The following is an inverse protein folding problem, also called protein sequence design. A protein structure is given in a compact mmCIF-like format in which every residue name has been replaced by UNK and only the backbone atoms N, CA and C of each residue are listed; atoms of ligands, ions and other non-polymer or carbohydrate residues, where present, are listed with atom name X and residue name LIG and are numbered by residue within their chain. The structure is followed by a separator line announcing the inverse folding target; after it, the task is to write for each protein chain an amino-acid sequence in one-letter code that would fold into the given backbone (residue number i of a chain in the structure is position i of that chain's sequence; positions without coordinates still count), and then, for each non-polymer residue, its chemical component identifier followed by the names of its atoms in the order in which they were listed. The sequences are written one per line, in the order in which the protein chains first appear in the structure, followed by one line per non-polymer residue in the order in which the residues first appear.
data_IF_214100449629
#
_entry.id   IF_214100449629
#
_cell.length_a   1.000
_cell.length_b   1.000
_cell.length_c   1.000
_cell.angle_alpha   90.00
_cell.angle_beta   90.00
_cell.angle_gamma   90.00
#
_symmetry.space_group_name_H-M   'P 1'
#
loop_
_entity.id
_entity.type
_entity.pdbx_description
1 polymer ?
#
# COMPACT_ATOMS: atom_id res chain seq x y z
N UNK A 1 -21.05 7.51 3.61
CA UNK A 1 -21.17 6.33 3.71
C UNK A 1 -20.44 5.64 4.77
N UNK A 2 -20.47 4.41 5.18
CA UNK A 2 -19.88 4.12 5.83
C UNK A 2 -18.43 3.50 5.97
N UNK A 3 -17.42 3.65 6.72
CA UNK A 3 -16.03 3.20 6.09
C UNK A 3 -16.21 2.17 5.80
N UNK A 4 -15.41 1.34 4.55
CA UNK A 4 -15.01 0.29 4.03
C UNK A 4 -13.77 -0.38 4.22
N UNK A 5 -13.50 -1.89 5.13
CA UNK A 5 -12.26 -2.07 5.10
C UNK A 5 -12.02 -2.94 4.10
N UNK A 6 -10.44 -2.43 4.04
CA UNK A 6 -9.76 -3.18 2.99
C UNK A 6 -8.34 -4.18 3.68
N UNK A 7 -7.92 -4.38 2.68
CA UNK A 7 -6.29 -4.29 3.37
C UNK A 7 -5.37 -4.12 2.54
N UNK A 8 -4.26 -4.64 2.79
CA UNK A 8 -2.73 -4.38 2.02
C UNK A 8 -1.63 -5.41 2.50
N UNK A 9 -1.59 -6.06 1.84
CA UNK A 9 -0.08 -7.25 1.52
C UNK A 9 1.37 -6.43 1.36
N UNK A 10 2.32 -6.52 2.33
CA UNK A 10 3.57 -6.74 1.54
C UNK A 10 3.65 -8.05 0.79
N UNK A 11 3.50 -8.60 -0.24
CA UNK A 11 3.23 -9.48 -1.27
C UNK A 11 4.19 -10.25 -0.96
N UNK A 12 3.76 -11.99 -0.64
CA UNK A 12 4.52 -13.04 -0.27
C UNK A 12 3.94 -14.01 -1.07
N UNK A 13 4.47 -15.55 -1.21
CA UNK A 13 4.27 -16.77 -1.94
C UNK A 13 2.67 -17.00 -1.38
N UNK A 14 2.25 -16.16 0.25
CA UNK A 14 0.93 -16.65 0.77
C UNK A 14 0.16 -15.74 0.89
N UNK A 15 0.53 -14.47 -0.22
CA UNK A 15 -0.67 -13.35 -0.01
C UNK A 15 -2.19 -13.63 -0.95
N UNK A 16 -1.84 -14.84 -1.84
CA UNK A 16 -3.15 -15.60 -2.22
C UNK A 16 -3.61 -16.14 -1.32
N UNK A 17 -3.36 -16.40 -0.42
CA UNK A 17 -4.18 -17.63 0.54
C UNK A 17 -4.62 -16.22 1.83
N UNK A 18 -3.53 -15.48 2.27
CA UNK A 18 -4.09 -14.19 3.25
C UNK A 18 -5.64 -13.37 2.44
N UNK A 19 -5.31 -13.46 1.09
CA UNK A 19 -6.32 -12.51 0.13
C UNK A 19 -7.89 -13.20 0.33
N UNK A 20 -8.19 -14.40 0.43
CA UNK A 20 -9.11 -15.65 0.57
C UNK A 20 -9.18 -15.27 1.92
N UNK A 21 -8.64 -15.59 2.83
CA UNK A 21 -8.97 -14.87 4.29
C UNK A 21 -9.64 -13.98 4.45
N UNK A 22 -9.02 -13.09 3.54
CA UNK A 22 -9.94 -11.67 3.48
C UNK A 22 -11.18 -11.41 3.07
N UNK A 23 -11.22 -12.05 1.94
CA UNK A 23 -12.28 -12.26 1.25
C UNK A 23 -13.43 -12.82 2.57
N UNK A 24 -13.52 -13.85 2.68
CA UNK A 24 -14.32 -14.89 4.06
C UNK A 24 -14.75 -13.83 4.81
N UNK A 25 -13.46 -12.79 5.71
CA UNK A 25 -13.43 -11.76 6.75
C UNK A 25 -14.34 -11.10 6.44
N UNK A 26 -15.25 -10.59 4.77
CA UNK A 26 -15.39 -9.80 4.52
C UNK A 26 -14.89 -8.40 4.13
N UNK A 27 -13.74 -8.20 4.09
CA UNK A 27 -13.19 -7.55 3.34
C UNK A 27 -13.26 -6.86 1.86
N UNK A 28 -13.07 -5.40 1.53
CA UNK A 28 -13.56 -5.05 0.42
C UNK A 28 -12.64 -5.37 -0.74
N UNK A 29 -11.68 -5.26 -0.37
CA UNK A 29 -9.97 -5.32 -1.60
C UNK A 29 -9.51 -5.77 -0.58
N UNK A 30 -7.81 -6.41 -1.89
CA UNK A 30 -6.71 -6.40 -1.30
C UNK A 30 -6.17 -5.89 -1.98
N UNK A 31 -5.50 -5.17 -1.82
CA UNK A 31 -4.31 -4.17 -2.23
C UNK A 31 -2.60 -4.84 -1.85
N UNK A 32 -2.07 -5.06 -3.37
CA UNK A 32 -0.80 -5.82 -3.32
C UNK A 32 0.71 -4.55 -3.36
N UNK A 33 1.18 -4.39 -2.57
CA UNK A 33 2.82 -3.52 -2.69
C UNK A 33 3.26 -4.27 -3.95
N UNK A 34 4.28 -3.24 -4.73
CA UNK A 34 4.67 -3.51 -5.85
C UNK A 34 6.60 -2.79 -5.47
N UNK A 35 6.95 -3.29 -4.28
CA UNK A 35 8.17 -2.92 -4.19
C UNK A 35 9.39 -4.29 -4.58
N UNK A 36 9.90 -4.53 -5.48
CA UNK A 36 10.24 -5.66 -6.18
C UNK A 36 11.58 -5.85 -5.70
N UNK A 37 12.61 -5.09 -4.85
CA UNK A 37 13.55 -5.19 -3.86
C UNK A 37 13.25 -5.77 -2.72
N UNK A 38 11.93 -5.70 -2.29
CA UNK A 38 11.34 -6.26 -1.20
C UNK A 38 10.45 -7.41 -0.88
N UNK A 39 9.97 -7.36 -2.35
CA UNK A 39 8.94 -8.51 -2.08
C UNK A 39 8.78 -9.02 -3.45
N UNK A 40 8.18 -10.39 -3.95
CA UNK A 40 8.23 -10.98 -4.83
C UNK A 40 6.84 -9.92 -5.95
N UNK A 41 6.58 -10.37 -7.19
CA UNK A 41 6.36 -9.98 -8.14
C UNK A 41 4.89 -9.55 -7.78
N UNK A 42 4.34 -8.31 -8.29
CA UNK A 42 3.17 -7.80 -7.54
C UNK A 42 2.10 -8.48 -8.34
N UNK A 43 2.22 -8.72 -9.68
CA UNK A 43 1.50 -9.42 -10.79
C UNK A 43 1.03 -10.87 -10.44
N UNK A 44 2.08 -11.29 -10.74
CA UNK A 44 2.15 -12.75 -9.99
C UNK A 44 1.16 -13.03 -9.01
N UNK A 45 1.16 -12.63 -8.14
CA UNK A 45 0.79 -12.12 -6.48
C UNK A 45 -0.90 -11.99 -6.63
N UNK A 46 -1.22 -11.22 -7.26
CA UNK A 46 -2.71 -10.74 -7.65
C UNK A 46 -3.21 -11.98 -8.81
N UNK A 47 -2.39 -12.17 -9.87
CA UNK A 47 -3.58 -13.29 -10.60
C UNK A 47 -3.42 -14.46 -9.95
N UNK A 48 -2.52 -15.11 -9.07
CA UNK A 48 -2.74 -15.98 -7.58
C UNK A 48 -4.40 -15.78 -7.17
N UNK A 49 -4.18 -14.48 -6.39
CA UNK A 49 -5.41 -14.57 -5.61
C UNK A 49 -6.45 -14.43 -6.52
N UNK A 50 -6.47 -13.73 -7.56
CA UNK A 50 -7.51 -13.92 -8.70
C UNK A 50 -8.62 -15.32 -8.61
N UNK A 51 -7.50 -16.46 -9.42
CA UNK A 51 -7.80 -17.95 -9.04
C UNK A 51 -8.15 -18.11 -7.74
N UNK A 52 -8.01 -17.44 -6.91
CA UNK A 52 -8.12 -18.29 -5.35
C UNK A 52 -9.56 -17.56 -4.64
N UNK A 53 -10.26 -16.30 -5.18
CA UNK A 53 -10.80 -15.03 -4.78
C UNK A 53 -12.43 -15.23 -5.73
N UNK A 54 -13.39 -14.68 -5.69
CA UNK A 54 -14.60 -14.98 -6.52
C UNK A 54 -15.25 -13.08 -6.21
N UNK A 55 -14.78 -12.83 -5.50
CA UNK A 55 -15.26 -11.50 -4.61
C UNK A 55 -14.49 -10.23 -4.41
N UNK A 56 -13.58 -10.52 -3.39
CA UNK A 56 -12.64 -9.45 -3.32
C UNK A 56 -12.45 -8.42 -4.38
N UNK A 57 -11.90 -7.22 -4.12
CA UNK A 57 -11.31 -6.30 -5.20
C UNK A 57 -10.06 -6.76 -4.84
N UNK A 58 -9.36 -6.44 -6.13
CA UNK A 58 -7.88 -6.56 -6.21
C UNK A 58 -7.00 -5.68 -6.90
N UNK A 59 -5.65 -5.38 -6.47
CA UNK A 59 -5.30 -4.04 -6.98
C UNK A 59 -3.78 -4.22 -6.48
N UNK A 60 -2.69 -3.77 -7.66
CA UNK A 60 -1.58 -3.07 -6.84
C UNK A 60 -1.82 -1.82 -6.28
N UNK A 61 -0.90 -1.70 -5.01
CA UNK A 61 -0.88 -0.05 -4.59
C UNK A 61 0.70 -0.10 -4.03
N UNK A 62 1.08 0.55 -4.18
CA UNK A 62 1.29 1.21 -5.69
C UNK A 62 2.10 0.84 -6.61
N UNK A 63 1.73 0.86 -7.88
CA UNK A 63 2.62 0.56 -9.21
C UNK A 63 3.53 1.64 -9.40
N UNK A 64 4.99 1.60 -9.29
CA UNK A 64 5.77 2.70 -9.34
C UNK A 64 6.12 2.85 -10.87
N UNK A 65 6.04 4.14 -11.93
CA UNK A 65 5.57 3.85 -13.39
C UNK A 65 7.18 3.80 -13.75
N UNK A 66 8.23 4.34 -12.54
CA UNK A 66 9.51 3.63 -13.46
C UNK A 66 10.15 2.04 -13.72
N UNK A 67 9.39 1.27 -12.95
CA UNK A 67 9.43 -0.15 -12.42
C UNK A 67 9.09 -0.69 -13.69
N UNK A 68 7.92 -0.75 -14.27
CA UNK A 68 7.51 -1.22 -15.60
C UNK A 68 7.11 -0.22 -16.73
N UNK A 69 7.16 -0.47 -18.23
CA UNK A 69 6.98 0.44 -19.34
C UNK A 69 5.54 0.12 -18.96
N UNK A 70 4.72 1.28 -19.40
CA UNK A 70 3.22 1.23 -19.53
C UNK A 70 2.42 0.30 -20.46
N UNK A 71 3.19 -0.39 -21.60
CA UNK A 71 2.23 -1.26 -22.29
C UNK A 71 2.33 -2.62 -20.81
N UNK A 72 3.59 -3.04 -20.47
CA UNK A 72 3.70 -4.01 -19.43
C UNK A 72 2.88 -3.66 -18.36
N UNK A 73 2.58 -3.05 -17.82
CA UNK A 73 1.19 -2.54 -16.99
C UNK A 73 -0.27 -2.68 -17.52
N UNK A 74 -0.52 -2.39 -18.96
CA UNK A 74 -1.92 -2.43 -19.64
C UNK A 74 -1.85 -3.42 -19.33
N UNK A 75 -0.92 -4.24 -20.20
CA UNK A 75 -0.74 -5.94 -20.44
C UNK A 75 -1.44 -7.04 -19.13
N UNK A 76 -0.76 -6.34 -18.30
CA UNK A 76 -1.05 -7.22 -16.70
C UNK A 76 -2.14 -7.02 -15.96
N UNK A 77 -2.63 -5.75 -16.36
CA UNK A 77 -3.90 -5.10 -16.02
C UNK A 77 -5.22 -5.68 -16.64
N UNK A 78 -5.07 -6.06 -17.59
CA UNK A 78 -6.26 -6.57 -18.81
C UNK A 78 -5.86 -7.86 -18.14
N UNK A 79 -4.92 -8.81 -18.13
CA UNK A 79 -4.67 -10.09 -17.98
C UNK A 79 -5.82 -10.34 -16.38
N UNK A 80 -5.18 -9.52 -15.75
CA UNK A 80 -6.15 -9.29 -14.40
C UNK A 80 -7.22 -9.19 -14.04
N UNK A 81 -7.50 -7.83 -15.26
CA UNK A 81 -9.36 -8.06 -15.28
C UNK A 81 -10.19 -9.18 -16.12
N UNK A 82 -9.27 -9.95 -16.96
CA UNK A 82 -10.05 -11.30 -17.12
C UNK A 82 -10.27 -12.72 -16.75
N UNK A 83 -9.38 -12.34 -15.90
CA UNK A 83 -9.36 -13.79 -14.65
C UNK A 83 -10.24 -13.26 -13.73
N UNK A 84 -10.27 -11.93 -12.95
CA UNK A 84 -10.95 -11.67 -12.04
C UNK A 84 -12.89 -10.70 -11.82
N UNK A 85 -12.61 -10.63 -13.14
CA UNK A 85 -13.84 -9.76 -13.67
C UNK A 85 -13.54 -8.65 -13.17
N UNK A 86 -13.38 -7.45 -14.66
CA UNK A 86 -13.07 -5.81 -14.71
C UNK A 86 -13.34 -4.79 -13.54
N UNK A 87 -14.33 -5.66 -12.99
CA UNK A 87 -15.45 -4.93 -11.71
C UNK A 87 -14.36 -5.11 -10.40
N UNK A 88 -14.03 -6.20 -10.32
CA UNK A 88 -12.88 -6.49 -9.11
C UNK A 88 -11.56 -5.70 -9.31
N UNK A 89 -11.30 -5.50 -10.37
CA UNK A 89 -9.71 -4.56 -10.46
C UNK A 89 -9.71 -3.12 -10.19
N UNK A 90 -8.90 -2.52 -9.52
CA UNK A 90 -8.60 -1.28 -9.28
C UNK A 90 -7.38 -1.54 -9.70
N UNK A 91 -6.38 0.11 -9.47
CA UNK A 91 -5.07 0.54 -9.28
C UNK A 91 -4.57 1.73 -9.02
N UNK A 92 -3.63 1.27 -7.82
CA UNK A 92 -3.19 2.45 -7.30
C UNK A 92 -1.81 2.62 -7.83
N UNK A 93 -1.34 4.02 -8.29
CA UNK A 93 0.09 4.47 -8.90
C UNK A 93 0.53 5.73 -7.96
N UNK A 94 1.91 5.62 -7.56
CA UNK A 94 2.55 6.46 -7.07
C UNK A 94 3.77 6.76 -7.46
N UNK A 95 4.25 8.01 -6.85
CA UNK A 95 5.65 8.29 -7.24
C UNK A 95 6.77 7.86 -6.54
N UNK A 96 6.44 6.56 -6.00
CA UNK A 96 7.75 5.73 -5.87
C UNK A 96 8.53 5.65 -4.75
N UNK A 97 7.80 6.12 -3.37
CA UNK A 97 9.05 6.42 -2.29
C UNK A 97 9.42 5.21 -1.86
N UNK A 98 8.76 4.22 -1.56
CA UNK A 98 9.41 3.09 -0.88
C UNK A 98 10.21 2.12 -2.18
N UNK A 99 9.62 1.78 -3.36
CA UNK A 99 9.86 1.07 -4.28
C UNK A 99 11.01 1.88 -5.44
N UNK A 100 11.17 3.34 -4.79
CA UNK A 100 12.50 3.64 -5.43
C UNK A 100 13.57 3.91 -4.60
N UNK A 101 13.02 4.60 -3.33
CA UNK A 101 14.18 4.50 -1.95
C UNK A 101 14.87 3.49 -1.71
N UNK A 102 14.50 1.98 -2.02
CA UNK A 102 15.19 0.42 -2.20
C UNK A 102 15.88 0.84 -3.34
N UNK A 103 16.17 1.46 -4.08
CA UNK A 103 17.13 1.34 -5.30
C UNK A 103 17.64 2.29 -5.00
N UNK A 104 17.97 3.40 -3.97
CA UNK A 104 18.64 4.40 -3.86
C UNK A 104 18.16 5.42 -5.05
N UNK A 105 17.09 5.45 -5.45
CA UNK A 105 16.37 6.42 -6.56
C UNK A 105 15.47 7.91 -5.72
N UNK A 106 15.34 8.82 -6.06
CA UNK A 106 14.00 9.90 -5.31
C UNK A 106 12.95 9.36 -5.97
N UNK A 107 11.56 9.76 -5.59
CA UNK A 107 10.49 9.37 -5.99
C UNK A 107 10.18 10.11 -7.28
N UNK A 108 9.35 9.84 -8.01
CA UNK A 108 9.08 10.54 -9.21
C UNK A 108 8.40 11.74 -9.16
N UNK A 109 8.40 13.08 -10.26
CA UNK A 109 8.18 13.86 -10.78
C UNK A 109 6.70 13.63 -10.69
N UNK A 110 5.78 14.72 -10.59
CA UNK A 110 4.22 14.05 -10.45
C UNK A 110 3.87 14.52 -11.92
N UNK A 111 4.63 15.49 -13.08
CA UNK A 111 4.50 15.53 -14.50
C UNK A 111 5.06 14.19 -15.18
N UNK A 112 5.64 13.41 -14.58
CA UNK A 112 6.30 11.72 -15.17
C UNK A 112 5.07 11.09 -14.60
N UNK A 113 4.59 10.94 -13.69
CA UNK A 113 3.41 10.19 -13.09
C UNK A 113 2.47 10.35 -13.73
N UNK A 114 1.77 12.07 -14.08
CA UNK A 114 0.65 12.01 -15.04
C UNK A 114 0.82 11.23 -16.52
N UNK A 115 1.60 11.63 -17.27
CA UNK A 115 2.32 11.11 -18.45
C UNK A 115 1.82 9.64 -18.27
N UNK A 116 2.78 8.82 -17.34
CA UNK A 116 2.43 7.75 -17.51
C UNK A 116 1.06 7.19 -17.29
N UNK A 117 0.32 7.73 -16.05
CA UNK A 117 -1.11 7.26 -15.97
C UNK A 117 -2.13 7.57 -17.19
N UNK A 118 -1.86 8.54 -17.87
CA UNK A 118 -2.49 9.03 -19.25
C UNK A 118 -2.33 7.89 -20.09
N UNK A 119 -0.79 7.59 -20.54
CA UNK A 119 -0.95 6.47 -21.76
C UNK A 119 -0.95 5.21 -21.40
N UNK A 120 -1.24 4.72 -19.69
CA UNK A 120 -1.67 3.44 -19.72
C UNK A 120 -3.32 3.45 -19.87
N UNK A 121 -3.85 4.55 -19.52
CA UNK A 121 -5.12 4.72 -19.59
C UNK A 121 -6.00 4.61 -21.08
N UNK A 122 -4.84 5.09 -21.88
CA UNK A 122 -5.15 5.18 -23.08
C UNK A 122 -5.01 3.92 -23.96
N UNK A 123 -3.60 3.18 -23.62
CA UNK A 123 -3.44 1.50 -24.03
C UNK A 123 -4.70 0.92 -23.56
N UNK A 124 -4.99 0.96 -22.37
CA UNK A 124 -6.22 -0.06 -21.81
C UNK A 124 -7.29 -0.01 -22.61
N UNK A 125 -8.01 1.83 -22.65
CA UNK A 125 -8.54 1.74 -24.26
C UNK A 125 -8.54 1.29 -25.48
N UNK A 126 -7.24 0.75 -25.95
CA UNK A 126 -6.77 0.14 -26.74
C UNK A 126 -6.57 1.64 -27.96
N UNK A 127 -6.27 2.85 -27.43
CA UNK A 127 -5.69 3.97 -28.81
C UNK A 127 -4.33 3.86 -28.55
N UNK A 128 -3.82 4.76 -29.80
CA UNK A 128 -2.60 4.95 -30.08
C UNK A 128 -2.25 6.05 -29.11
N UNK A 129 -1.02 5.83 -28.21
CA UNK A 129 -0.61 6.75 -27.22
C UNK A 129 0.89 7.04 -27.91
N UNK A 130 1.08 7.97 -27.45
CA UNK A 130 2.70 8.35 -27.76
C UNK A 130 3.54 8.34 -26.52
N UNK A 131 4.65 7.04 -26.44
CA UNK A 131 5.41 7.20 -25.22
C UNK A 131 6.67 6.92 -25.94
N UNK A 132 7.83 7.48 -25.27
CA UNK A 132 9.24 7.63 -25.59
C UNK A 132 9.57 8.19 -27.27
N UNK A 133 8.56 8.97 -27.70
CA UNK A 133 8.86 9.36 -29.28
C UNK A 133 8.31 8.64 -29.66
N UNK A 134 7.88 7.47 -29.62
CA UNK A 134 7.10 6.60 -30.30
C UNK A 134 5.54 6.16 -29.94
N UNK A 135 4.91 6.47 -31.27
CA UNK A 135 2.91 5.70 -30.93
C UNK A 135 3.59 4.04 -30.38
N UNK A 136 2.67 3.83 -29.53
CA UNK A 136 2.42 2.46 -28.90
C UNK A 136 0.57 1.84 -29.09
N UNK A 137 0.43 0.85 -29.05
CA UNK A 137 -1.35 0.56 -29.02
C UNK A 137 -0.92 -0.87 -28.68
N UNK A 138 -2.05 -0.78 -27.58
CA UNK A 138 -2.31 -2.63 -27.05
C UNK A 138 -3.04 -3.54 -28.47
N UNK A 139 -2.38 -4.54 -28.44
CA UNK A 139 -2.67 -5.20 -29.85
C UNK A 139 -3.38 -6.71 -29.49
N UNK A 140 -3.57 -6.92 -28.67
CA UNK A 140 -4.15 -8.27 -27.90
C UNK A 140 -5.17 -8.51 -29.04
N UNK A 141 -5.28 -10.00 -29.43
CA UNK A 141 -6.59 -10.46 -29.94
C UNK A 141 -7.75 -10.62 -29.12
N UNK A 142 -8.89 -10.54 -30.10
CA UNK A 142 -9.93 -10.73 -28.90
C UNK A 142 -10.34 -12.08 -28.39
N UNK A 143 -10.44 -11.84 -27.42
CA UNK A 143 -10.43 -13.36 -26.51
C UNK A 143 -8.95 -13.60 -25.76
N UNK A 144 -8.10 -13.29 -25.97
CA UNK A 144 -6.72 -13.11 -25.09
C UNK A 144 -6.53 -12.45 -24.08
N UNK A 145 -7.73 -11.25 -23.77
CA UNK A 145 -7.22 -10.89 -22.33
C UNK A 145 -8.78 -10.28 -22.07
N UNK A 146 -9.07 -9.40 -21.20
CA UNK A 146 -10.16 -8.69 -21.16
C UNK A 146 -10.44 -7.45 -22.25
N UNK A 147 -11.76 -7.50 -22.75
CA UNK A 147 -11.93 -6.53 -23.80
C UNK A 147 -11.81 -5.33 -23.47
N UNK A 148 -10.97 -4.39 -24.76
CA UNK A 148 -11.21 -3.20 -24.71
C UNK A 148 -12.34 -2.38 -25.50
N UNK A 149 -12.88 -1.12 -25.12
CA UNK A 149 -12.16 -0.58 -23.77
C UNK A 149 -12.21 -1.06 -22.51
N UNK A 150 -11.12 -0.96 -22.03
CA UNK A 150 -11.51 -1.36 -20.54
C UNK A 150 -10.72 -0.47 -19.53
N UNK A 151 -12.29 0.22 -18.95
CA UNK A 151 -12.50 0.97 -17.70
C UNK A 151 -12.32 0.46 -16.62
N UNK A 152 -11.08 0.83 -15.73
CA UNK A 152 -10.88 0.16 -14.20
C UNK A 152 -10.34 1.68 -13.50
N UNK A 153 -10.70 1.57 -12.09
CA UNK A 153 -10.71 3.03 -11.43
C UNK A 153 -9.13 2.73 -11.04
N UNK A 154 -8.62 4.15 -11.12
CA UNK A 154 -7.38 4.76 -10.54
C UNK A 154 -7.43 5.21 -9.22
N UNK A 155 -6.42 5.09 -8.45
CA UNK A 155 -6.16 5.99 -7.31
C UNK A 155 -4.98 6.66 -7.55
N UNK A 156 -4.34 7.51 -7.18
CA UNK A 156 -3.10 8.37 -6.92
C UNK A 156 -2.49 7.88 -5.66
N UNK A 157 -1.46 7.68 -5.20
CA UNK A 157 -1.05 7.37 -3.81
C UNK A 157 -0.46 8.94 -3.50
N UNK A 158 -0.82 10.00 -2.94
CA UNK A 158 -0.35 11.27 -2.84
C UNK A 158 -0.61 11.76 -1.23
N UNK A 159 0.06 13.00 -0.93
CA UNK A 159 0.15 13.52 0.25
C UNK A 159 0.28 14.67 0.71
N UNK A 160 1.19 15.24 -0.57
CA UNK A 160 1.27 16.63 -0.99
C UNK A 160 0.86 17.53 -1.49
N UNK A 161 0.48 18.52 -2.06
CA UNK A 161 -0.32 19.61 -2.54
C UNK A 161 -0.40 19.27 -4.26
N UNK A 162 0.77 18.91 -4.72
CA UNK A 162 1.22 18.57 -6.21
C UNK A 162 0.58 17.10 -6.24
N UNK A 163 0.92 16.09 -5.44
CA UNK A 163 0.12 14.79 -5.90
C UNK A 163 -1.25 14.45 -5.59
N UNK A 164 -1.84 15.70 -4.67
CA UNK A 164 -3.35 15.58 -4.23
C UNK A 164 -3.88 16.65 -5.81
N UNK A 165 -3.21 17.40 -5.97
CA UNK A 165 -3.66 18.14 -7.55
C UNK A 165 -3.93 16.71 -8.58
N UNK A 166 -2.47 16.28 -9.10
CA UNK A 166 -2.56 15.36 -9.95
C UNK A 166 -3.39 13.95 -9.48
N UNK A 167 -3.90 13.79 -8.23
CA UNK A 167 -5.12 12.91 -8.17
C UNK A 167 -6.39 13.63 -8.51
N UNK A 168 -6.98 14.40 -8.13
CA UNK A 168 -8.16 14.80 -8.68
C UNK A 168 -8.29 14.96 -9.97
N UNK A 169 -7.12 15.25 -10.93
CA UNK A 169 -7.39 15.25 -12.40
C UNK A 169 -7.27 13.76 -12.87
N UNK A 170 -6.63 13.14 -12.24
CA UNK A 170 -6.54 12.06 -13.00
C UNK A 170 -7.00 10.46 -12.55
N UNK A 171 -7.35 10.71 -11.05
CA UNK A 171 -8.23 9.25 -10.76
C UNK A 171 -9.67 9.70 -10.48
N UNK A 172 -10.14 8.81 -10.02
CA UNK A 172 -11.52 8.26 -9.27
C UNK A 172 -11.21 8.73 -7.66
N UNK A 173 -9.69 8.20 -7.39
CA UNK A 173 -9.69 8.71 -6.14
C UNK A 173 -8.23 9.05 -5.35
N UNK A 174 -7.87 9.14 -3.92
CA UNK A 174 -6.52 9.13 -3.70
C UNK A 174 -6.10 8.06 -2.19
N UNK A 175 -4.73 7.81 -2.56
CA UNK A 175 -4.52 6.45 -1.39
C UNK A 175 -3.00 7.46 -0.76
N UNK A 176 -3.56 7.55 0.38
CA UNK A 176 -2.66 7.73 1.18
C UNK A 176 -2.31 7.79 2.74
N UNK A 177 -1.83 7.53 3.35
CA UNK A 177 -1.09 7.25 5.14
C UNK A 177 -1.93 8.44 6.07
N UNK A 178 -2.52 9.79 5.61
CA UNK A 178 -3.26 10.23 5.93
C UNK A 178 -4.45 10.63 5.63
N UNK A 179 -5.56 11.15 6.58
CA UNK A 179 -6.63 11.47 5.72
C UNK A 179 -6.88 12.57 4.66
N UNK A 180 -7.22 12.92 3.51
CA UNK A 180 -6.94 13.79 2.55
C UNK A 180 -9.00 14.17 1.88
N UNK A 181 -9.00 15.11 2.87
CA UNK A 181 -10.70 15.41 2.56
C UNK A 181 -10.76 15.74 0.97
N UNK A 182 -12.02 15.46 0.61
CA UNK A 182 -12.74 15.96 -0.32
C UNK A 182 -12.73 14.95 -1.87
N UNK A 183 -12.27 13.68 -1.61
CA UNK A 183 -12.21 12.94 -2.27
C UNK A 183 -13.69 11.81 -2.26
N UNK A 184 -14.27 11.14 -3.27
CA UNK A 184 -15.52 10.43 -3.33
C UNK A 184 -14.83 9.10 -2.80
N UNK A 185 -13.73 8.65 -3.01
CA UNK A 185 -12.80 7.30 -2.74
C UNK A 185 -11.37 8.00 -2.12
N UNK A 186 -11.27 7.40 -0.66
CA UNK A 186 -9.90 8.29 -0.15
C UNK A 186 -9.45 7.00 0.96
N UNK A 187 -8.56 6.04 0.58
CA UNK A 187 -7.80 5.05 0.35
C UNK A 187 -7.09 5.61 1.72
N UNK A 188 -7.48 4.98 2.55
CA UNK A 188 -6.06 5.20 4.02
C UNK A 188 -4.88 4.02 4.34
N UNK A 189 -4.15 4.05 4.13
CA UNK A 189 -3.13 2.84 4.79
C UNK A 189 -3.05 2.82 5.63
N UNK A 190 -3.26 1.96 6.62
CA UNK A 190 -3.22 2.02 7.90
C UNK A 190 -2.37 0.30 8.72
N UNK A 191 -1.57 0.74 9.70
CA UNK A 191 -0.85 -0.30 10.29
C UNK A 191 -1.09 -0.20 11.56
N UNK A 192 -0.77 -1.45 12.44
CA UNK A 192 -1.04 -2.02 13.64
C UNK A 192 -1.50 -3.27 13.90
N UNK A 193 -2.04 -3.26 15.27
CA UNK A 193 -2.88 -4.54 15.76
C UNK A 193 -3.96 -4.30 16.69
N UNK A 194 -4.81 -5.14 16.99
CA UNK A 194 -5.93 -5.38 17.67
C UNK A 194 -5.40 -6.09 19.10
N UNK A 195 -4.69 -5.27 19.98
CA UNK A 195 -4.39 -5.77 21.54
C UNK A 195 -5.44 -7.21 21.81
N UNK A 196 -5.41 -7.77 22.28
CA UNK A 196 -6.16 -9.11 23.22
C UNK A 196 -6.46 -8.07 24.30
N UNK A 197 -7.72 -9.19 25.14
CA UNK A 197 -7.75 -8.43 26.55
C UNK A 197 -6.75 -8.47 27.74
N UNK A 198 -6.39 -7.28 28.58
CA UNK A 198 -5.67 -7.26 28.82
C UNK A 198 -3.90 -6.76 28.22
N UNK A 199 -3.55 -7.17 26.95
CA UNK A 199 -2.26 -7.40 26.54
C UNK A 199 -1.63 -5.71 26.51
N UNK A 200 -0.22 -6.10 26.50
CA UNK A 200 0.36 -4.67 26.40
C UNK A 200 0.89 -4.27 25.04
N UNK A 201 0.45 -3.04 24.33
CA UNK A 201 1.52 -2.58 23.53
C UNK A 201 2.99 -2.89 23.22
N UNK A 202 3.79 -3.23 24.44
CA UNK A 202 5.03 -3.87 24.42
C UNK A 202 5.15 -5.35 24.31
N UNK A 203 3.93 -6.41 24.58
CA UNK A 203 3.99 -7.44 23.83
C UNK A 203 5.00 -7.91 22.94
N UNK A 204 5.81 -9.29 23.06
CA UNK A 204 6.22 -9.80 21.43
C UNK A 204 5.12 -9.84 20.60
N UNK A 205 3.83 -10.26 21.07
CA UNK A 205 3.07 -10.45 19.31
C UNK A 205 2.50 -9.14 19.28
N UNK A 206 2.64 -7.52 19.55
CA UNK A 206 2.05 -6.63 19.45
C UNK A 206 3.26 -6.02 19.02
N UNK A 207 4.68 -6.20 19.03
CA UNK A 207 5.65 -5.61 18.78
C UNK A 207 5.86 -6.11 17.00
N UNK A 208 5.95 -7.69 17.14
CA UNK A 208 6.05 -8.34 15.48
C UNK A 208 4.59 -7.97 14.82
N UNK A 209 3.25 -7.91 15.38
CA UNK A 209 2.54 -7.85 14.50
C UNK A 209 2.46 -6.12 14.04
N UNK A 210 3.18 -4.89 14.81
CA UNK A 210 2.83 -3.71 14.21
C UNK A 210 4.07 -2.79 14.42
N UNK A 211 4.85 -3.42 14.57
CA UNK A 211 6.66 -2.72 15.21
C UNK A 211 7.43 -2.02 13.39
N UNK A 212 6.72 -2.69 12.73
CA UNK A 212 6.97 -2.28 11.20
C UNK A 212 6.75 -0.98 10.67
N UNK A 213 4.88 -0.98 11.25
CA UNK A 213 4.35 0.69 11.24
C UNK A 213 4.88 1.92 12.41
N UNK A 214 5.75 1.12 13.32
CA UNK A 214 6.63 2.07 13.97
C UNK A 214 7.91 2.70 13.56
N UNK A 215 8.56 1.26 12.97
CA UNK A 215 9.82 1.46 11.99
C UNK A 215 9.77 2.38 11.12
N UNK A 216 8.47 2.40 10.18
CA UNK A 216 8.27 3.07 9.26
C UNK A 216 7.69 4.80 9.61
N UNK A 217 7.09 4.62 11.04
CA UNK A 217 7.01 5.92 11.43
C UNK A 217 8.03 6.70 11.64
N UNK A 218 9.20 6.08 11.86
CA UNK A 218 11.38 6.53 12.07
C UNK A 218 11.38 6.97 11.29
N UNK A 219 11.43 5.94 10.19
CA UNK A 219 11.84 6.66 9.01
C UNK A 219 11.09 7.73 7.87
N UNK A 220 10.07 7.80 8.20
CA UNK A 220 9.05 8.99 7.75
C UNK A 220 9.85 10.11 8.72
N UNK A 221 9.99 10.19 9.83
CA UNK A 221 10.16 11.41 10.59
C UNK A 221 11.92 11.72 10.41
N UNK A 222 12.39 10.51 9.78
CA UNK A 222 14.14 11.13 9.33
C UNK A 222 13.94 12.12 8.16
N UNK A 223 13.14 11.65 7.40
CA UNK A 223 13.12 11.74 6.13
C UNK A 223 12.33 13.23 5.76
N UNK A 224 11.44 13.78 6.68
CA UNK A 224 10.77 15.15 6.81
C UNK A 224 10.92 15.71 7.34
N UNK A 225 12.22 15.15 8.20
CA UNK A 225 12.61 16.30 9.51
C UNK A 225 12.35 16.52 10.82
N UNK A 226 11.49 15.11 11.39
CA UNK A 226 10.57 15.55 12.19
C UNK A 226 10.94 14.35 13.32
N UNK A 227 12.22 14.32 13.29
CA UNK A 227 12.70 12.57 14.62
C UNK A 227 12.63 13.28 15.91
N UNK A 228 12.48 14.78 16.31
CA UNK A 228 12.03 15.27 17.67
C UNK A 228 11.01 14.30 18.27
N UNK A 229 9.89 14.53 17.68
CA UNK A 229 8.92 14.19 17.69
C UNK A 229 8.16 12.86 18.34
N UNK A 230 9.28 12.12 18.00
CA UNK A 230 9.27 10.76 18.65
C UNK A 230 10.39 9.92 19.67
N UNK A 231 9.52 9.24 20.61
CA UNK A 231 11.00 8.51 21.52
C UNK A 231 12.08 8.12 20.84
N UNK A 232 12.98 8.09 21.48
CA UNK A 232 14.73 7.87 21.06
C UNK A 232 14.88 8.10 19.49
N UNK A 233 13.85 8.91 18.29
CA UNK A 233 14.08 9.28 17.30
C UNK A 233 15.37 9.88 16.76
N UNK A 234 15.99 10.58 17.44
CA UNK A 234 17.81 11.28 17.43
C UNK A 234 18.70 9.69 17.73
N UNK A 235 19.16 9.46 18.77
CA UNK A 235 19.83 7.46 18.85
C UNK A 235 19.32 6.56 17.74
N UNK A 236 17.93 6.85 17.01
CA UNK A 236 17.70 5.67 16.05
C UNK A 236 18.38 5.96 15.32
N UNK A 237 18.50 7.49 14.72
CA UNK A 237 19.07 8.15 13.65
C UNK A 237 20.28 7.66 13.37
N UNK A 238 20.79 7.94 14.58
CA UNK A 238 22.07 7.98 14.50
C UNK A 238 23.03 6.53 14.63
N UNK A 239 22.34 5.91 15.06
CA UNK A 239 22.46 3.93 14.29
C UNK A 239 22.57 3.91 12.33
N UNK A 240 22.19 4.28 12.24
CA UNK A 240 21.90 4.59 10.73
C UNK A 240 22.69 5.84 9.80
N UNK A 241 23.00 6.84 10.58
CA UNK A 241 23.96 7.52 10.42
C UNK A 241 25.33 7.09 9.85
N UNK A 242 25.90 6.17 11.00
CA UNK A 242 27.05 5.55 10.41
C UNK A 242 27.41 4.70 10.06
N UNK A 243 26.11 4.03 9.06
CA UNK A 243 26.70 2.89 8.04
C UNK A 243 27.10 4.16 6.92
N UNK A 244 27.77 3.17 5.74
CA UNK A 244 27.97 3.83 4.79
C UNK A 244 27.19 4.98 3.70
N UNK A 245 26.83 5.88 3.73
CA UNK A 245 25.81 6.28 2.71
C UNK A 245 24.86 5.83 1.40
N UNK A 246 26.39 5.57 0.49
CA UNK A 246 26.46 4.41 -0.49
C UNK A 246 24.96 3.33 -0.47
N UNK A 247 25.08 2.94 0.72
CA UNK A 247 24.24 1.64 1.15
C UNK A 247 23.20 1.86 2.22
N UNK A 248 23.02 2.92 2.47
CA UNK A 248 22.27 3.21 4.08
C UNK A 248 20.65 2.94 3.60
N UNK A 249 20.38 3.12 2.27
CA UNK A 249 19.06 2.97 2.14
C UNK A 249 18.76 1.46 2.05
N UNK A 250 19.58 0.83 1.68
CA UNK A 250 19.43 -0.91 2.07
C UNK A 250 19.19 -1.44 3.58
N UNK A 251 19.96 -0.86 4.27
CA UNK A 251 19.87 -1.23 5.72
C UNK A 251 18.46 -0.35 6.45
N UNK A 252 18.10 0.91 5.71
CA UNK A 252 16.76 1.86 6.16
C UNK A 252 15.94 0.65 5.88
N UNK A 253 15.53 0.25 4.85
CA UNK A 253 14.26 -0.87 4.25
C UNK A 253 14.76 -2.03 4.68
N UNK A 254 15.40 -3.14 4.84
CA UNK A 254 15.56 -4.07 5.73
C UNK A 254 14.12 -4.67 6.60
N UNK A 255 13.67 -5.78 5.96
CA UNK A 255 12.59 -5.82 6.48
C UNK A 255 11.33 -4.85 6.54
N UNK A 256 11.24 -3.91 5.56
CA UNK A 256 10.43 -2.62 5.23
C UNK A 256 9.25 -3.29 5.48
N UNK A 257 8.18 -2.77 6.46
CA UNK A 257 6.93 -3.40 6.36
C UNK A 257 6.18 -5.28 6.62
N UNK A 258 7.47 -5.51 6.99
CA UNK A 258 7.25 -7.11 7.60
C UNK A 258 7.33 -7.42 8.70
N UNK A 259 8.74 -6.33 9.21
CA UNK A 259 8.86 -6.87 10.48
C UNK A 259 9.75 -5.67 11.28
N UNK A 260 10.05 -5.48 12.32
CA UNK A 260 11.27 -4.91 13.19
C UNK A 260 12.51 -5.46 12.48
N UNK A 261 13.62 -4.74 11.78
CA UNK A 261 14.58 -5.41 11.65
C UNK A 261 15.56 -5.47 13.20
N UNK A 262 17.14 -5.72 12.69
CA UNK A 262 17.49 -5.93 14.27
C UNK A 262 18.10 -4.77 14.47
N UNK A 263 18.25 -3.54 13.86
CA UNK A 263 18.74 -1.98 14.19
C UNK A 263 17.64 -1.33 14.41
N UNK A 264 16.69 -1.68 14.42
CA UNK A 264 15.19 -0.88 14.91
C UNK A 264 14.91 -1.55 15.83
N UNK A 265 15.17 -2.75 16.22
CA UNK A 265 14.64 -3.65 17.25
C UNK A 265 14.40 -2.59 19.08
N UNK A 266 15.43 -2.17 19.22
CA UNK A 266 16.10 -1.78 20.30
C UNK A 266 14.74 0.00 20.59
N UNK A 267 14.41 0.78 19.03
CA UNK A 267 13.99 1.60 19.36
C UNK A 267 12.26 1.43 19.27
N UNK A 268 11.80 0.29 18.84
CA UNK A 268 10.36 0.22 18.53
C UNK A 268 10.13 -0.68 19.97
N UNK A 269 8.86 -0.04 20.38
CA UNK A 269 8.80 0.03 22.15
C UNK A 269 7.69 0.12 21.93
N UNK A 270 6.64 -0.53 23.15
CA UNK A 270 5.61 -0.41 23.51
C UNK A 270 5.02 1.34 23.72
N UNK A 271 5.86 1.51 24.51
CA UNK A 271 5.22 3.27 24.34
C UNK A 271 5.27 4.16 23.20
N UNK A 272 6.18 3.58 22.03
CA UNK A 272 5.92 4.37 20.77
C UNK A 272 5.11 3.67 19.76
N UNK A 273 4.52 2.60 19.98
CA UNK A 273 3.47 1.77 19.13
C UNK A 273 2.14 2.70 20.00
N UNK A 274 2.00 3.19 21.44
CA UNK A 274 1.18 3.50 22.00
C UNK A 274 0.92 4.71 21.37
N UNK A 275 1.86 5.65 21.42
CA UNK A 275 2.30 7.26 20.69
C UNK A 275 1.78 7.56 19.52
N UNK A 276 2.02 6.20 18.77
CA UNK A 276 2.15 6.19 17.74
C UNK A 276 -0.08 5.52 16.85
N UNK A 277 -0.17 5.28 17.79
CA UNK A 277 -1.49 4.55 17.67
C UNK A 277 -1.97 3.08 17.05
N UNK A 278 -0.85 2.34 16.83
CA UNK A 278 -0.55 1.33 16.20
C UNK A 278 -0.43 -0.17 16.62
N UNK A 279 -0.95 0.12 18.33
CA UNK A 279 -1.42 -1.12 19.31
C UNK A 279 -2.64 -0.41 20.59
N UNK A 280 -4.06 -1.03 19.06
CA UNK A 280 -5.01 -0.52 20.36
C UNK A 280 -5.86 -1.80 20.35
N UNK A 281 -6.77 -1.79 21.80
CA UNK A 281 -7.87 -2.28 21.93
C UNK A 281 -8.77 -2.07 21.11
N UNK A 282 -9.94 -3.23 20.67
CA UNK A 282 -10.90 -3.08 20.00
C UNK A 282 -11.62 -1.90 20.08
N UNK A 283 -11.80 -0.95 21.50
CA UNK A 283 -12.75 -0.35 21.38
C UNK A 283 -11.85 1.27 20.94
N UNK A 284 -10.89 1.04 21.38
CA UNK A 284 -9.81 2.19 20.20
C UNK A 284 -9.80 1.97 18.99
N UNK A 285 -9.36 0.84 17.90
CA UNK A 285 -9.51 0.10 17.26
C UNK A 285 -11.07 1.10 16.02
N UNK A 286 -12.27 0.81 17.01
CA UNK A 286 -13.56 1.38 17.07
C UNK A 286 -13.90 2.82 16.63
N UNK A 287 -12.79 3.54 17.77
CA UNK A 287 -13.11 5.08 17.78
C UNK A 287 -11.93 5.71 16.77
N UNK A 288 -10.94 5.19 16.20
CA UNK A 288 -10.05 5.63 15.42
C UNK A 288 -10.66 5.21 14.43
N UNK A 289 -11.27 4.61 13.50
CA UNK A 289 -12.47 3.92 12.40
C UNK A 289 -12.77 5.21 12.43
N UNK A 290 -13.99 5.84 13.53
CA UNK A 290 -15.01 6.79 13.71
C UNK A 290 -14.35 7.72 13.25
N UNK A 291 -13.06 8.26 13.86
CA UNK A 291 -12.53 9.26 13.60
C UNK A 291 -11.75 9.43 12.29
N UNK A 292 -11.49 8.73 11.47
CA UNK A 292 -11.11 8.64 10.46
C UNK A 292 -12.46 8.65 8.99
N UNK A 293 -13.38 7.97 9.70
CA UNK A 293 -14.71 8.43 8.68
C UNK A 293 -14.93 10.39 8.98
N UNK A 294 -15.14 10.43 9.90
CA UNK A 294 -15.31 11.74 10.28
C UNK A 294 -14.35 12.99 9.11
N UNK A 295 -13.49 12.14 9.25
CA UNK A 295 -12.07 13.11 8.51
C UNK A 295 -12.12 12.82 6.58
N UNK A 296 -12.80 12.00 6.54
CA UNK A 296 -13.81 11.58 5.05
C UNK A 296 -12.77 10.53 4.29
N UNK A 297 -12.52 9.94 5.08
CA UNK A 297 -11.81 8.40 4.67
C UNK A 297 -12.94 7.44 4.37
N UNK A 298 -13.08 6.91 3.43
CA UNK A 298 -13.74 6.20 2.57
C UNK A 298 -13.28 4.77 2.45
N UNK A 299 -12.37 4.54 2.67
CA UNK A 299 -11.62 2.93 2.41
C UNK A 299 -9.92 2.76 3.51
N UNK A 300 -10.52 2.04 4.94
CA UNK A 300 -9.38 1.72 5.42
C UNK A 300 -8.44 0.78 4.27
N UNK A 301 -7.51 0.79 3.82
CA UNK A 301 -6.14 -0.64 3.41
C UNK A 301 -5.53 -0.87 5.21
N UNK A 302 -6.17 -1.71 5.39
CA UNK A 302 -5.54 -2.36 7.14
C UNK A 302 -4.27 -3.41 6.52
N UNK A 303 -3.14 -2.93 6.68
CA UNK A 303 -1.49 -3.59 6.30
C UNK A 303 -1.58 -4.77 7.38
N UNK A 304 -1.85 -5.81 7.53
CA UNK A 304 -1.35 -7.10 8.48
C UNK A 304 -0.48 -7.43 8.86
N UNK A 305 0.38 -7.66 9.53
CA UNK A 305 2.11 -8.09 9.31
C UNK A 305 2.35 -9.01 10.85
N UNK A 306 3.64 -9.67 11.09
CA UNK A 306 3.85 -10.53 11.80
C UNK A 306 3.51 -11.78 11.73
N UNK A 307 3.58 -12.90 12.11
CA UNK A 307 3.92 -14.24 12.10
C UNK A 307 2.46 -15.14 11.96
N UNK A 308 1.44 -14.46 12.28
CA UNK A 308 0.14 -14.79 11.89
C UNK A 308 -1.55 -13.84 11.24
N UNK A 309 -0.70 -13.58 10.30
CA UNK A 309 -1.80 -12.81 8.97
C UNK A 309 -2.80 -13.49 9.51
N UNK A 310 -3.50 -14.31 9.41
CA UNK A 310 -4.97 -14.29 9.61
C UNK A 310 -5.88 -14.21 10.97
N UNK A 311 -4.83 -14.05 11.78
CA UNK A 311 -5.34 -13.51 13.39
C UNK A 311 -5.36 -12.06 13.31
N UNK A 312 -4.51 -11.36 12.74
CA UNK A 312 -4.35 -10.13 12.76
C UNK A 312 -5.80 -9.79 11.10
N UNK A 313 -6.01 -9.80 10.50
CA UNK A 313 -6.85 -9.83 9.60
C UNK A 313 -8.66 -10.05 10.65
N UNK A 314 -8.71 -10.97 10.91
CA UNK A 314 -9.79 -11.19 12.15
C UNK A 314 -10.07 -10.40 13.31
N UNK A 315 -9.42 -10.15 13.82
CA UNK A 315 -8.93 -9.20 14.79
C UNK A 315 -9.30 -7.59 14.39
N UNK A 316 -8.98 -7.22 13.34
CA UNK A 316 -9.50 -5.99 12.53
C UNK A 316 -10.88 -5.67 12.19
N UNK A 317 -11.24 -7.04 11.51
CA UNK A 317 -12.46 -7.15 10.68
C UNK A 317 -13.70 -7.22 12.10
N UNK A 318 -13.29 -7.72 12.69
CA UNK A 318 -14.39 -7.74 14.10
C UNK A 318 -13.93 -6.89 14.90
N UNK A 319 -12.66 -5.32 15.45
CA UNK A 319 -13.11 -4.52 15.81
C UNK A 319 -13.46 -3.52 14.69
N UNK A 320 -13.92 -3.34 13.60
CA UNK A 320 -14.67 -2.70 12.54
C UNK A 320 -16.29 -3.04 12.32
N UNK A 321 -16.53 -4.04 13.12
CA UNK A 321 -18.11 -4.47 13.26
C UNK A 321 -18.63 -3.72 14.38
#
# INVERSE_FOLDING_TARGET
MPLTLSCAFATSNESHEHARIAEQLGYRRAWFYDSPALYPDVWVQLCRAAERTQRIGLGPAVLVPSLRHPMTNAAAIATLAGLAGRERVAVAIGSGFTGRLTLGQRPLPWSFVAQYVRALRGLLRGELVEWEGRAIQMMHPDGFAAPRPLDVPFVIAAAGPKGVAAARELAEGVFATNPVPGFAWCVMLAFGTVLDAGESAGSERAIAAAGHGAAVALHAAMEFGNLGALPNGGEWAAVYEKLPERTRHLALHDQHLIAVNARDRAFVTGELLAKTGLALDRAGWRAKLAALEAQGVTELAYQPAGPNIPRELEAMAEAAR
#
